data_IF_455239952919
#
_entry.id   IF_455239952919
#
_cell.length_a   1.000
_cell.length_b   1.000
_cell.length_c   1.000
_cell.angle_alpha   90.00
_cell.angle_beta   90.00
_cell.angle_gamma   90.00
#
_symmetry.space_group_name_H-M   'P 1'
#
loop_
_entity.id
_entity.type
_entity.pdbx_description
1 polymer ?
#
# COMPACT_ATOMS: atom_id res chain seq x y z
N UNK A 1 -16.30 -5.60 3.52
CA UNK A 1 -15.07 -5.09 3.49
C UNK A 1 -14.01 -5.15 3.74
N UNK A 2 -12.71 -5.09 3.61
CA UNK A 2 -11.74 -5.28 4.27
C UNK A 2 -10.28 -4.80 3.37
N UNK A 3 -9.44 -4.52 4.72
CA UNK A 3 -8.77 -3.63 4.04
C UNK A 3 -6.67 -4.12 4.27
N UNK A 4 -6.09 -4.15 3.34
CA UNK A 4 -4.75 -4.96 3.82
C UNK A 4 -4.13 -3.26 4.24
N UNK A 5 -3.48 -3.53 5.27
CA UNK A 5 -2.20 -2.57 5.53
C UNK A 5 -0.94 -2.97 5.76
N UNK A 6 0.07 -2.87 5.14
CA UNK A 6 1.43 -3.31 5.32
C UNK A 6 2.30 -1.70 5.67
N UNK A 7 3.08 -2.22 7.29
CA UNK A 7 3.69 -1.34 7.91
C UNK A 7 5.21 -1.94 7.20
N UNK A 8 5.91 -0.90 6.74
CA UNK A 8 7.11 -1.13 6.01
C UNK A 8 8.49 -0.75 6.94
N UNK A 9 7.85 0.44 7.96
CA UNK A 9 9.13 0.17 9.37
C UNK A 9 9.63 -1.24 9.86
N UNK A 10 11.16 -0.82 9.96
CA UNK A 10 11.93 -1.72 11.06
C UNK A 10 11.59 -1.05 11.94
N UNK A 11 11.02 -0.59 12.63
CA UNK A 11 10.42 -0.42 14.24
C UNK A 11 9.17 -0.47 14.24
N UNK A 12 8.61 -1.83 15.24
CA UNK A 12 7.30 -2.16 14.94
C UNK A 12 6.30 -1.24 15.48
N UNK A 13 6.94 -0.75 16.25
CA UNK A 13 5.83 0.54 17.36
C UNK A 13 6.54 2.16 17.21
N UNK A 14 6.79 1.97 15.93
CA UNK A 14 7.66 3.35 15.36
C UNK A 14 6.43 4.50 14.83
N UNK A 15 7.08 5.38 14.50
CA UNK A 15 5.61 6.21 13.76
C UNK A 15 5.25 6.16 12.62
N UNK A 16 5.84 5.38 12.00
CA UNK A 16 4.77 4.38 10.54
C UNK A 16 3.70 4.16 11.48
N UNK A 17 3.89 2.93 12.49
CA UNK A 17 2.74 2.31 12.53
C UNK A 17 2.35 2.93 13.70
N UNK A 18 2.08 4.19 14.33
CA UNK A 18 1.09 5.41 14.83
C UNK A 18 0.53 5.71 13.76
N UNK A 19 0.87 6.76 12.74
CA UNK A 19 0.37 6.68 11.64
C UNK A 19 -0.68 6.10 10.76
N UNK A 20 -0.61 4.51 10.90
CA UNK A 20 -0.85 3.63 9.80
C UNK A 20 -2.45 3.04 11.31
N UNK A 21 -1.97 3.19 12.68
CA UNK A 21 -2.71 3.15 13.81
C UNK A 21 -4.00 3.89 13.68
N UNK A 22 -3.60 5.54 13.64
CA UNK A 22 -4.61 6.38 13.13
C UNK A 22 -5.96 5.87 12.22
N UNK A 23 -5.35 5.62 11.07
CA UNK A 23 -6.65 5.23 10.17
C UNK A 23 -6.81 3.33 10.15
N UNK A 24 -6.33 3.01 11.30
CA UNK A 24 -6.91 1.73 11.11
C UNK A 24 -8.31 1.90 12.57
N UNK A 25 -7.70 2.83 13.47
CA UNK A 25 -8.38 3.58 14.20
C UNK A 25 -10.44 3.75 13.49
N UNK A 26 -9.65 4.53 12.05
CA UNK A 26 -11.32 4.90 11.76
C UNK A 26 -11.87 4.07 11.01
N UNK A 27 -11.26 2.68 10.22
CA UNK A 27 -11.63 1.69 9.62
C UNK A 27 -12.48 1.18 10.46
N UNK A 28 -11.94 0.52 12.39
CA UNK A 28 -13.03 -0.16 12.75
C UNK A 28 -14.07 0.20 13.34
N UNK A 29 -14.13 1.79 13.69
CA UNK A 29 -15.56 2.40 13.88
C UNK A 29 -16.32 1.99 12.78
N UNK A 30 -15.89 2.02 11.69
CA UNK A 30 -16.58 2.60 10.04
C UNK A 30 -17.38 0.57 9.80
N UNK A 31 -16.74 -0.01 10.51
CA UNK A 31 -16.92 -1.77 10.98
C UNK A 31 -15.83 -2.27 9.21
N UNK A 32 -14.86 -1.76 8.94
CA UNK A 32 -14.26 -2.45 8.08
C UNK A 32 -13.11 -2.70 8.85
N UNK A 33 -13.04 -4.20 8.20
CA UNK A 33 -12.04 -5.35 8.93
C UNK A 33 -10.57 -5.06 8.45
N UNK A 34 -9.59 -5.02 9.44
CA UNK A 34 -8.15 -4.89 8.83
C UNK A 34 -7.28 -5.67 8.95
N UNK A 35 -6.10 -6.11 8.04
CA UNK A 35 -5.24 -6.77 7.85
C UNK A 35 -4.10 -6.07 8.41
N UNK A 36 -3.40 -6.27 8.91
CA UNK A 36 -2.33 -5.48 9.56
C UNK A 36 -1.42 -5.91 9.44
N UNK A 37 0.50 -6.16 8.34
CA UNK A 37 1.35 -6.76 7.99
C UNK A 37 2.21 -5.91 8.47
N UNK A 38 3.40 -6.26 8.91
CA UNK A 38 4.62 -5.62 9.32
C UNK A 38 6.01 -6.21 9.50
N UNK A 39 6.23 -5.46 7.79
CA UNK A 39 7.68 -6.07 8.03
C UNK A 39 8.60 -5.85 9.19
N UNK A 40 8.91 -5.39 10.03
CA UNK A 40 9.91 -5.11 11.21
C UNK A 40 11.03 -5.43 10.91
N UNK A 41 11.87 -6.32 11.26
CA UNK A 41 13.23 -6.82 10.92
C UNK A 41 13.58 -8.02 10.47
N UNK A 42 12.31 -8.60 9.88
CA UNK A 42 12.67 -9.25 8.93
C UNK A 42 12.85 -9.12 7.69
N UNK A 43 13.99 -10.25 7.23
CA UNK A 43 14.68 -10.49 6.30
C UNK A 43 13.98 -10.26 4.91
N UNK A 44 13.60 -9.02 4.03
CA UNK A 44 12.57 -9.28 2.77
C UNK A 44 13.97 -8.92 1.54
N UNK A 45 13.98 -9.76 0.77
CA UNK A 45 14.97 -9.71 -0.58
C UNK A 45 14.52 -9.86 -1.56
N UNK A 46 15.20 -8.47 -2.01
CA UNK A 46 14.85 -8.52 -3.63
C UNK A 46 14.17 -9.40 -5.11
N UNK A 47 13.65 -9.18 -5.71
CA UNK A 47 13.16 -10.19 -7.06
C UNK A 47 14.41 -10.57 -7.45
N UNK A 48 14.63 -11.79 -7.58
CA UNK A 48 15.62 -12.60 -8.36
C UNK A 48 15.58 -13.08 -9.95
N UNK A 49 13.91 -12.33 -10.76
CA UNK A 49 14.17 -12.71 -11.71
C UNK A 49 13.77 -13.99 -12.37
N UNK A 50 13.48 -15.25 -11.96
CA UNK A 50 13.34 -16.75 -11.55
C UNK A 50 12.64 -16.90 -12.96
N UNK A 51 11.57 -15.98 -12.76
CA UNK A 51 10.27 -16.40 -13.54
C UNK A 51 9.31 -17.55 -12.81
N UNK A 52 9.51 -17.93 -11.68
CA UNK A 52 8.75 -19.31 -11.37
C UNK A 52 7.28 -19.03 -11.07
N UNK A 53 6.61 -17.68 -10.70
CA UNK A 53 5.74 -16.77 -10.21
C UNK A 53 4.51 -17.21 -11.25
N UNK A 54 4.97 -16.97 -12.55
CA UNK A 54 4.31 -17.08 -14.13
C UNK A 54 3.75 -18.45 -14.17
N UNK A 55 4.59 -19.63 -13.41
CA UNK A 55 4.54 -20.94 -13.76
C UNK A 55 3.33 -21.22 -12.51
N UNK A 56 3.76 -20.75 -11.28
CA UNK A 56 3.21 -21.36 -9.71
C UNK A 56 2.16 -20.49 -9.21
N UNK A 57 1.98 -18.95 -9.46
CA UNK A 57 1.25 -18.45 -9.03
C UNK A 57 1.40 -17.71 -7.91
N UNK A 58 3.08 -17.98 -7.60
CA UNK A 58 3.46 -17.83 -6.25
C UNK A 58 5.05 -17.12 -6.17
N UNK A 59 5.26 -16.42 -5.37
CA UNK A 59 6.68 -16.07 -4.97
C UNK A 59 7.74 -17.39 -4.87
N UNK A 60 8.47 -17.92 -5.58
CA UNK A 60 9.29 -18.74 -5.01
C UNK A 60 10.15 -18.59 -3.50
N UNK A 61 10.18 -17.35 -3.00
CA UNK A 61 10.79 -17.83 -1.65
C UNK A 61 9.35 -17.78 -0.33
N UNK A 62 8.92 -18.90 0.39
CA UNK A 62 8.01 -18.95 1.12
C UNK A 62 7.92 -17.94 2.35
N UNK A 63 7.80 -16.73 1.89
CA UNK A 63 7.94 -15.66 3.23
C UNK A 63 6.70 -14.56 2.83
N UNK A 64 6.80 -13.25 3.76
CA UNK A 64 6.41 -12.39 3.88
C UNK A 64 5.01 -12.01 2.55
N UNK A 65 5.89 -12.18 1.50
CA UNK A 65 5.28 -12.18 0.45
C UNK A 65 4.27 -12.98 0.22
N UNK A 66 4.12 -14.38 0.13
CA UNK A 66 3.36 -15.41 -0.13
C UNK A 66 2.22 -15.66 1.13
N UNK A 67 2.47 -14.54 2.33
CA UNK A 67 1.72 -14.31 3.53
C UNK A 67 0.44 -12.83 2.89
N UNK A 68 1.35 -12.06 2.19
CA UNK A 68 0.36 -10.72 1.75
C UNK A 68 -0.21 -11.24 0.56
N UNK A 69 -0.14 -12.17 -0.12
CA UNK A 69 -0.74 -12.33 -1.62
C UNK A 69 -2.53 -12.60 -1.66
N UNK A 70 -2.98 -13.30 -0.43
CA UNK A 70 -3.87 -13.73 -0.60
C UNK A 70 -4.80 -13.00 0.34
N UNK A 71 -4.02 -12.17 1.10
CA UNK A 71 -4.94 -10.89 1.75
C UNK A 71 -4.89 -10.25 1.11
N UNK A 72 -4.34 -9.72 0.29
CA UNK A 72 -4.42 -8.98 -1.05
C UNK A 72 -5.45 -9.03 -1.75
N UNK A 73 -5.54 -9.86 -2.22
CA UNK A 73 -6.59 -10.90 -3.19
C UNK A 73 -8.03 -10.39 -2.61
N UNK A 74 -8.10 -10.72 -1.34
CA UNK A 74 -9.30 -10.41 -1.00
C UNK A 74 -9.93 -9.09 -0.33
N UNK A 75 -8.49 -8.34 -0.01
CA UNK A 75 -9.00 -6.76 0.06
C UNK A 75 -9.51 -6.05 -0.46
N UNK A 76 -10.68 -5.05 -0.25
CA UNK A 76 -10.82 -3.65 -1.45
C UNK A 76 -9.80 -3.17 -0.99
N UNK A 77 -8.76 -2.38 -0.41
CA UNK A 77 -8.13 -1.46 -0.31
C UNK A 77 -6.80 -1.76 0.28
N UNK A 78 -5.52 -1.14 -0.32
CA UNK A 78 -4.10 -1.68 -0.07
C UNK A 78 -3.19 -0.24 0.21
N UNK A 79 -3.03 -0.33 1.75
CA UNK A 79 -2.31 0.48 2.00
C UNK A 79 -1.24 0.64 2.51
N UNK A 80 0.01 1.25 1.84
CA UNK A 80 1.48 0.83 2.18
C UNK A 80 2.42 2.21 2.83
N UNK A 81 2.40 1.96 4.46
CA UNK A 81 3.04 2.90 5.39
C UNK A 81 4.81 2.64 5.06
N UNK A 82 5.14 3.67 4.61
CA UNK A 82 6.89 3.44 4.99
C UNK A 82 7.76 4.97 5.74
N UNK A 83 8.73 4.63 7.00
CA UNK A 83 9.33 5.90 6.92
C UNK A 83 10.55 5.90 5.61
N UNK A 84 10.99 7.44 5.51
CA UNK A 84 11.50 7.76 4.32
C UNK A 84 12.96 7.67 5.09
N UNK A 85 13.79 7.15 3.99
CA UNK A 85 15.69 7.07 3.82
C UNK A 85 15.84 7.03 2.46
N UNK A 86 16.66 8.14 2.59
CA UNK A 86 17.10 9.36 1.65
C UNK A 86 16.11 9.74 0.36
N UNK A 87 15.02 9.96 1.28
CA UNK A 87 14.12 10.35 -0.31
C UNK A 87 13.27 9.39 -0.74
N UNK A 88 13.26 7.86 -0.61
CA UNK A 88 12.89 6.84 -0.71
C UNK A 88 12.32 5.81 0.32
N UNK A 89 11.26 5.03 -0.08
CA UNK A 89 10.71 4.37 0.66
C UNK A 89 11.50 3.39 1.50
N UNK A 90 11.38 2.57 2.56
CA UNK A 90 12.34 1.50 2.87
C UNK A 90 12.74 0.12 2.14
N UNK A 91 13.43 0.30 1.87
CA UNK A 91 14.18 -0.94 1.06
C UNK A 91 13.70 -2.39 0.84
N UNK A 92 13.15 -2.59 2.24
CA UNK A 92 12.58 -3.97 2.47
C UNK A 92 11.25 -3.77 2.09
N UNK A 93 10.47 -2.76 2.20
CA UNK A 93 9.25 -2.49 1.68
C UNK A 93 9.13 -2.73 0.10
N UNK A 94 10.14 -1.81 -0.46
CA UNK A 94 10.06 -1.79 -1.75
C UNK A 94 10.01 -3.39 -2.58
N UNK A 95 11.39 -4.06 -2.03
CA UNK A 95 11.54 -5.82 -2.18
C UNK A 95 10.32 -6.38 -1.78
N UNK A 96 9.93 -6.31 -0.85
CA UNK A 96 8.30 -6.93 -0.77
C UNK A 96 7.05 -6.57 -1.72
N UNK A 97 7.02 -5.05 -2.54
CA UNK A 97 6.42 -4.61 -3.31
C UNK A 97 6.60 -5.09 -4.55
N UNK A 98 7.58 -5.01 -4.92
CA UNK A 98 7.98 -5.56 -6.55
C UNK A 98 7.42 -7.15 -6.42
N UNK A 99 7.71 -7.73 -5.60
CA UNK A 99 7.55 -9.34 -5.75
C UNK A 99 5.93 -9.50 -5.33
N UNK A 100 5.25 -8.78 -4.51
CA UNK A 100 3.96 -8.79 -4.10
C UNK A 100 3.39 -8.49 -5.89
N UNK A 101 3.59 -7.24 -6.35
CA UNK A 101 2.87 -7.07 -7.33
C UNK A 101 3.07 -8.12 -8.59
N UNK A 102 4.62 -8.11 -8.68
CA UNK A 102 4.93 -9.12 -9.83
C UNK A 102 4.73 -10.78 -9.76
N UNK A 103 4.58 -10.87 -8.43
CA UNK A 103 3.93 -12.57 -8.85
C UNK A 103 2.49 -12.66 -7.98
N UNK A 104 1.57 -11.73 -8.08
CA UNK A 104 0.37 -12.08 -8.21
C UNK A 104 -0.41 -11.73 -9.25
N UNK A 105 -1.08 -12.61 -10.14
CA UNK A 105 -1.92 -12.48 -11.24
C UNK A 105 -3.02 -12.25 -10.98
N UNK A 106 -3.53 -12.01 -9.98
CA UNK A 106 -5.73 -11.31 -10.08
C UNK A 106 -5.50 -10.11 -10.12
N UNK A 107 -6.73 -9.74 -10.88
CA UNK A 107 -7.04 -8.60 -10.58
C UNK A 107 -6.90 -7.40 -9.37
N UNK A 108 -6.33 -6.82 -10.01
CA UNK A 108 -5.97 -5.61 -9.23
C UNK A 108 -7.02 -3.95 -9.64
N UNK A 109 -7.03 -3.88 -10.81
CA UNK A 109 -8.31 -2.90 -10.93
C UNK A 109 -9.42 -2.83 -9.89
N UNK A 110 -9.22 -1.15 -9.64
CA UNK A 110 -10.33 -0.77 -8.65
C UNK A 110 -10.10 -1.36 -7.51
N UNK A 111 -9.14 -1.60 -6.87
CA UNK A 111 -8.89 -1.64 -5.49
C UNK A 111 -8.33 -0.52 -5.25
N UNK A 112 -8.67 0.26 -4.24
CA UNK A 112 -8.07 1.21 -3.76
C UNK A 112 -6.44 1.20 -3.24
N UNK A 113 -5.56 1.82 -3.91
CA UNK A 113 -4.19 1.92 -3.19
C UNK A 113 -4.12 3.49 -2.67
N UNK A 114 -3.46 3.37 -1.45
CA UNK A 114 -2.65 4.39 -0.75
C UNK A 114 -1.44 4.60 0.21
N UNK A 115 -0.53 5.63 0.19
CA UNK A 115 0.92 5.62 0.30
C UNK A 115 0.92 6.23 1.51
N UNK A 116 1.59 6.15 2.67
CA UNK A 116 1.58 6.76 3.75
C UNK A 116 3.11 6.83 3.78
N UNK A 117 4.03 8.28 3.91
CA UNK A 117 5.03 8.82 4.29
C UNK A 117 5.08 9.46 5.86
N UNK A 118 6.32 8.58 6.42
CA UNK A 118 7.11 8.98 7.72
C UNK A 118 7.82 9.85 7.66
N UNK A 119 8.57 11.17 8.43
CA UNK A 119 9.48 11.43 8.00
C UNK A 119 9.75 12.59 9.36
N UNK A 120 11.31 12.54 9.12
CA UNK A 120 11.63 13.71 10.22
C UNK A 120 10.84 15.18 9.61
N UNK A 121 11.62 15.18 8.32
CA UNK A 121 11.46 16.66 7.82
C UNK A 121 11.42 16.15 5.74
N UNK A 122 12.39 15.75 5.05
CA UNK A 122 12.39 16.12 3.90
C UNK A 122 12.54 14.90 3.27
N UNK A 123 11.58 14.25 2.23
CA UNK A 123 11.42 13.57 0.82
C UNK A 123 10.64 12.47 0.90
N UNK A 124 9.50 13.32 1.80
CA UNK A 124 8.31 12.80 1.51
C UNK A 124 7.78 12.67 0.38
N UNK A 125 7.41 13.97 -0.47
CA UNK A 125 6.99 13.70 -1.86
C UNK A 125 7.47 12.64 -2.96
N UNK A 126 8.88 12.65 -2.53
CA UNK A 126 9.67 11.73 -3.26
C UNK A 126 8.88 10.10 -3.51
N UNK A 127 9.33 10.21 -1.79
CA UNK A 127 8.78 8.25 -1.46
C UNK A 127 7.30 8.46 -1.81
N UNK A 128 6.24 9.09 -1.84
CA UNK A 128 5.09 9.25 -1.92
C UNK A 128 4.63 9.00 -3.38
N UNK A 129 5.29 9.60 -4.80
CA UNK A 129 5.49 9.51 -5.92
C UNK A 129 6.19 8.10 -6.09
N UNK A 130 7.09 7.63 -5.32
CA UNK A 130 7.57 6.11 -5.93
C UNK A 130 6.81 5.08 -5.28
N UNK A 131 5.89 5.18 -4.46
CA UNK A 131 5.06 4.30 -3.75
C UNK A 131 4.07 3.98 -4.53
N UNK A 132 3.08 4.94 -5.07
CA UNK A 132 1.89 5.12 -5.61
C UNK A 132 2.12 4.53 -7.30
N UNK A 133 3.05 4.50 -7.81
CA UNK A 133 3.24 3.63 -8.99
C UNK A 133 3.07 2.37 -8.94
N UNK A 134 3.10 1.50 -7.95
CA UNK A 134 2.26 0.57 -7.90
C UNK A 134 0.83 0.29 -8.06
N UNK A 135 0.44 1.19 -7.59
CA UNK A 135 -0.95 0.92 -7.93
C UNK A 135 -1.68 1.71 -8.90
N UNK A 136 -1.01 3.08 -9.86
CA UNK A 136 -1.46 3.18 -11.11
C UNK A 136 -0.85 2.54 -11.76
N UNK A 137 0.15 1.67 -11.88
CA UNK A 137 0.23 0.92 -12.83
C UNK A 137 -0.40 -0.45 -12.85
N UNK A 138 -1.35 -0.92 -11.98
CA UNK A 138 -1.93 -1.99 -11.56
C UNK A 138 -3.57 -1.45 -11.40
N UNK A 139 -3.61 0.14 -11.97
CA UNK A 139 -5.16 0.30 -12.48
C UNK A 139 -6.16 0.35 -11.08
N UNK A 140 -4.72 0.65 -9.99
CA UNK A 140 -5.96 0.85 -8.90
C UNK A 140 -6.11 2.38 -8.59
N UNK A 141 -7.24 2.85 -8.25
CA UNK A 141 -7.16 4.04 -7.95
C UNK A 141 -6.81 4.66 -6.55
N UNK A 142 -5.87 5.74 -6.77
CA UNK A 142 -5.03 6.46 -5.86
C UNK A 142 -5.84 7.14 -4.87
N UNK A 143 -6.18 6.93 -3.42
CA UNK A 143 -6.75 7.56 -2.52
C UNK A 143 -5.72 9.07 -1.96
N UNK A 144 -6.76 10.26 -2.11
CA UNK A 144 -6.11 11.22 -1.77
C UNK A 144 -6.74 11.58 -0.73
N UNK A 145 -6.11 12.63 0.27
CA UNK A 145 -6.60 12.86 1.84
C UNK A 145 -6.85 14.55 1.29
N UNK A 146 -6.70 15.57 2.20
CA UNK A 146 -6.67 17.37 2.48
C UNK A 146 -4.90 17.74 1.76
N UNK A 147 -4.32 16.97 1.89
CA UNK A 147 -2.48 17.20 1.67
C UNK A 147 -2.06 15.56 1.15
N UNK A 148 -0.49 15.88 0.78
CA UNK A 148 0.14 14.44 0.41
C UNK A 148 0.19 13.72 1.69
N UNK A 149 -0.23 12.40 1.35
CA UNK A 149 -0.55 11.54 2.99
C UNK A 149 0.81 11.15 3.61
N UNK A 150 1.23 12.64 4.86
CA UNK A 150 2.86 12.64 5.03
C UNK A 150 2.40 12.39 6.89
N UNK A 151 3.33 12.10 7.45
CA UNK A 151 2.91 12.51 8.74
C UNK A 151 4.80 12.55 9.23
N UNK A 152 4.83 13.74 10.15
CA UNK A 152 6.26 14.02 10.54
C UNK A 152 6.44 13.23 12.07
N UNK A 153 8.08 13.17 12.19
CA UNK A 153 8.33 12.52 13.58
C UNK A 153 9.60 11.74 13.41
N UNK A 154 10.65 12.31 14.25
CA UNK A 154 12.11 11.57 14.69
C UNK A 154 12.11 10.53 15.39
N UNK A 155 11.89 10.57 16.60
CA UNK A 155 11.93 9.87 18.13
C UNK A 155 10.58 9.41 18.31
N UNK A 156 10.81 8.21 18.62
CA UNK A 156 9.50 7.27 19.00
C UNK A 156 8.56 8.47 19.63
N UNK A 157 7.17 8.31 18.98
CA UNK A 157 5.63 8.85 19.19
C UNK A 157 6.11 10.16 18.95
N UNK A 158 6.64 10.64 18.62
CA UNK A 158 6.55 12.03 18.05
C UNK A 158 5.41 12.51 16.74
N UNK A 159 5.07 11.36 16.04
CA UNK A 159 4.15 11.58 15.43
C UNK A 159 2.87 11.51 15.80
N UNK A 160 3.09 11.70 17.42
CA UNK A 160 1.51 11.90 17.96
C UNK A 160 1.46 13.36 17.86
N UNK A 161 2.44 14.04 18.04
CA UNK A 161 2.60 15.39 17.85
C UNK A 161 1.70 16.10 16.71
N UNK A 162 2.07 15.43 15.63
CA UNK A 162 1.71 16.00 13.87
C UNK A 162 0.39 16.04 14.04
N UNK A 163 -0.36 16.81 14.96
CA UNK A 163 -1.91 16.95 14.58
C UNK A 163 -2.69 16.61 12.67
N UNK A 164 -1.63 18.26 12.05
CA UNK A 164 -2.12 17.97 10.78
C UNK A 164 -2.04 16.54 10.18
N UNK A 165 -0.38 16.10 10.07
CA UNK A 165 -0.54 14.70 9.84
C UNK A 165 -1.35 13.51 10.35
N UNK A 166 -1.79 13.89 11.45
CA UNK A 166 -3.02 12.48 12.05
C UNK A 166 -4.36 12.94 11.64
N UNK A 167 -4.45 14.19 11.24
CA UNK A 167 -5.99 14.76 10.59
C UNK A 167 -5.90 14.20 9.21
N UNK A 168 -4.74 14.21 8.59
CA UNK A 168 -4.34 13.76 7.13
C UNK A 168 -4.88 12.59 7.31
N UNK A 169 -3.98 11.84 7.80
CA UNK A 169 -4.47 10.13 8.47
C UNK A 169 -6.13 9.87 7.96
N UNK A 170 -6.81 10.44 9.32
CA UNK A 170 -8.20 10.43 9.25
C UNK A 170 -8.85 10.71 8.15
N UNK A 171 -8.87 11.48 7.25
CA UNK A 171 -9.09 11.98 6.10
C UNK A 171 -8.88 11.14 5.04
N UNK A 172 -7.91 10.60 5.00
CA UNK A 172 -7.15 9.43 4.04
C UNK A 172 -7.95 8.18 4.09
N UNK A 173 -8.38 7.80 5.25
CA UNK A 173 -9.17 6.30 6.00
C UNK A 173 -10.59 6.57 5.26
N UNK A 174 -11.34 7.88 5.58
CA UNK A 174 -12.70 8.04 5.28
C UNK A 174 -13.00 8.68 3.87
N UNK A 175 -11.56 8.96 3.30
CA UNK A 175 -11.87 8.71 1.39
C UNK A 175 -11.71 7.22 0.86
N UNK A 176 -11.25 6.93 1.72
CA UNK A 176 -10.65 4.86 1.27
C UNK A 176 -12.02 4.43 1.39
N UNK A 177 -12.33 4.65 2.51
CA UNK A 177 -13.93 3.95 2.90
C UNK A 177 -14.86 4.71 1.87
N UNK A 178 -14.59 5.96 1.63
CA UNK A 178 -16.05 5.75 0.64
C UNK A 178 -15.67 5.68 -1.03
N UNK A 179 -14.68 5.36 -1.74
CA UNK A 179 -14.10 4.72 -2.66
C UNK A 179 -14.64 3.57 -2.53
N UNK A 180 -13.89 2.70 -1.49
CA UNK A 180 -14.49 1.03 -1.58
C UNK A 180 -15.53 0.75 -1.92
N UNK A 181 -16.83 1.46 -1.05
CA UNK A 181 -18.54 1.84 -1.06
C UNK A 181 -18.86 1.96 -2.59
N UNK A 182 -18.24 3.26 -3.04
CA UNK A 182 -18.74 3.86 -4.10
C UNK A 182 -18.39 2.67 -5.21
N UNK A 183 -16.99 2.24 -5.04
CA UNK A 183 -16.60 1.12 -6.84
C UNK A 183 -17.38 -0.18 -6.41
N UNK A 184 -17.94 -0.45 -5.02
CA UNK A 184 -18.54 -2.07 -4.90
C UNK A 184 -20.07 -1.71 -5.53
N UNK A 185 -20.72 -0.25 -5.33
CA UNK A 185 -21.71 0.14 -5.44
C UNK A 185 -21.40 0.12 -7.11
N UNK A 186 -20.47 0.48 -7.36
CA UNK A 186 -20.51 1.04 -9.45
C UNK A 186 -20.48 -0.62 -9.86
N UNK A 187 -19.46 -1.08 -9.57
CA UNK A 187 -19.42 -2.29 -10.07
C UNK A 187 -20.55 -3.07 -9.76
N UNK A 188 -21.42 -3.24 -9.17
CA UNK A 188 -22.47 -4.12 -8.74
C UNK A 188 -23.88 -3.07 -10.05
N UNK A 189 -23.76 -2.13 -10.34
CA UNK A 189 -24.60 -1.81 -11.05
C UNK A 189 -24.45 -1.70 -12.29
N UNK A 190 -22.66 -1.10 -12.95
CA UNK A 190 -22.89 -1.09 -14.48
C UNK A 190 -21.40 -2.20 -14.64
N UNK A 191 -20.81 -3.54 -13.67
CA UNK A 191 -19.79 -4.05 -13.73
C UNK A 191 -18.49 -2.89 -13.32
N UNK A 192 -17.38 -3.79 -14.04
CA UNK A 192 -15.72 -3.00 -14.30
C UNK A 192 -15.88 -2.50 -15.47
N UNK A 193 -15.55 -1.28 -15.59
CA UNK A 193 -14.75 -0.88 -16.94
C UNK A 193 -13.90 -1.73 -17.96
N UNK A 194 -14.99 -2.06 -19.14
CA UNK A 194 -14.21 -3.01 -20.29
C UNK A 194 -12.55 -2.31 -20.45
N UNK A 195 -11.67 -3.51 -20.47
CA UNK A 195 -10.60 -3.57 -21.05
C UNK A 195 -10.44 -3.56 -22.46
N UNK A 196 -9.32 -3.05 -23.51
CA UNK A 196 -9.36 -4.03 -24.35
C UNK A 196 -8.19 -4.76 -24.11
N UNK A 197 -8.06 -5.57 -25.87
CA UNK A 197 -6.64 -6.59 -25.21
C UNK A 197 -5.51 -5.72 -25.35
N UNK A 198 -4.31 -5.70 -24.39
CA UNK A 198 -3.30 -5.50 -24.57
C UNK A 198 -2.29 -5.26 -25.43
N UNK A 199 -2.17 -4.10 -26.21
CA UNK A 199 -0.73 -4.18 -26.90
C UNK A 199 0.56 -3.45 -26.05
N UNK A 200 1.17 -4.77 -26.33
CA UNK A 200 2.81 -4.68 -26.07
C UNK A 200 3.39 -4.14 -26.73
N UNK A 201 4.48 -2.79 -26.69
CA UNK A 201 5.06 -2.25 -27.16
C UNK A 201 6.28 -3.06 -27.04
N UNK A 202 7.63 -3.47 -28.13
CA UNK A 202 8.21 -4.20 -28.44
C UNK A 202 9.23 -3.09 -28.76
N UNK A 203 10.43 -2.13 -28.60
CA UNK A 203 11.18 -1.21 -28.89
C UNK A 203 12.42 -2.11 -29.57
N UNK A 204 12.60 -3.35 -29.08
CA UNK A 204 13.69 -4.19 -29.86
C UNK A 204 13.09 -5.38 -30.66
N UNK A 205 13.86 -5.16 -32.19
CA UNK A 205 13.15 -5.67 -33.17
C UNK A 205 14.70 -6.28 -33.57
#
# INVERSE_FOLDING_TARGET
MNVLMINGSPRVNGNTALALQEMKNVFEQEGIEVHMVTIGTQAVRGCIACGTCFEKGSCVFDDLVNQCAPLFEQCAALVVGSPVYYASANASLIALLDRLFYSTHFDKRMKVGAAVCVARRGGLSATFDELNKYFTISGMPVASSQYWNSVHGRLPKEAAQDEEGLQTMRTLAHNIIFLMRSIALGKEAYGLPEQEAKIATNFIR
#
